data_IF_167449916084
#
_entry.id   IF_167449916084
#
_cell.length_a   1.000
_cell.length_b   1.000
_cell.length_c   1.000
_cell.angle_alpha   90.00
_cell.angle_beta   90.00
_cell.angle_gamma   90.00
#
_symmetry.space_group_name_H-M   'P 1'
#
loop_
_entity.id
_entity.type
_entity.pdbx_description
1 polymer ?
#
# COMPACT_ATOMS: atom_id res chain seq x y z
N UNK A 1 6.92 -15.66 18.64
CA UNK A 1 7.55 -14.98 18.05
C UNK A 1 6.23 -14.38 17.25
N UNK A 2 6.24 -13.38 16.85
CA UNK A 2 5.51 -12.53 16.54
C UNK A 2 4.94 -12.56 15.10
N UNK A 3 3.93 -12.88 14.67
CA UNK A 3 3.30 -13.13 13.09
C UNK A 3 3.66 -11.94 12.35
N UNK A 4 4.22 -12.00 11.04
CA UNK A 4 4.11 -10.11 10.31
C UNK A 4 3.59 -10.61 8.87
N UNK A 5 2.46 -9.86 8.58
CA UNK A 5 1.76 -9.82 7.45
C UNK A 5 1.57 -9.16 6.83
N UNK A 6 2.63 -9.02 5.31
CA UNK A 6 2.00 -7.89 4.78
C UNK A 6 0.78 -7.86 3.52
N UNK A 7 0.41 -6.66 4.05
CA UNK A 7 -1.07 -6.40 3.49
C UNK A 7 -1.11 -5.86 2.25
N UNK A 8 -0.35 -6.46 0.97
CA UNK A 8 -0.12 -6.17 -0.38
C UNK A 8 -0.44 -7.23 -1.19
N UNK A 9 -0.74 -7.22 -2.34
CA UNK A 9 -0.77 -8.30 -3.72
C UNK A 9 0.19 -7.58 -4.80
N UNK A 10 0.92 -6.74 -4.33
CA UNK A 10 2.09 -6.18 -4.82
C UNK A 10 3.66 -7.10 -4.87
N UNK A 11 3.94 -7.54 -6.29
CA UNK A 11 5.00 -8.56 -6.37
C UNK A 11 6.53 -7.80 -5.90
N UNK A 12 6.45 -7.15 -5.91
CA UNK A 12 7.73 -6.03 -5.85
C UNK A 12 7.55 -5.70 -4.12
N UNK A 13 6.86 -5.63 -3.35
CA UNK A 13 6.62 -5.10 -2.01
C UNK A 13 6.84 -6.38 -1.65
N UNK A 14 6.33 -7.73 -2.02
CA UNK A 14 7.22 -8.95 -1.28
C UNK A 14 8.51 -9.04 -1.33
N UNK A 15 9.17 -8.87 -2.72
CA UNK A 15 10.86 -8.76 -3.26
C UNK A 15 11.49 -8.29 -2.08
N UNK A 16 10.83 -6.85 -2.13
CA UNK A 16 11.84 -5.98 -0.97
C UNK A 16 11.66 -6.42 0.57
N UNK A 17 10.71 -7.14 1.23
CA UNK A 17 10.78 -8.02 2.63
C UNK A 17 11.62 -8.83 2.63
N UNK A 18 11.65 -10.10 1.50
CA UNK A 18 12.31 -10.63 1.55
C UNK A 18 13.99 -10.59 0.88
N UNK A 19 14.39 -9.72 0.40
CA UNK A 19 16.19 -9.06 0.25
C UNK A 19 16.23 -8.39 1.77
N UNK A 20 15.35 -8.21 2.25
CA UNK A 20 15.87 -7.82 3.98
C UNK A 20 15.92 -9.42 4.99
N UNK A 21 15.40 -10.29 4.44
CA UNK A 21 15.63 -11.61 5.06
C UNK A 21 14.02 -11.99 6.48
N UNK A 22 13.26 -10.97 5.75
CA UNK A 22 11.91 -10.97 6.53
C UNK A 22 11.47 -12.23 6.22
N UNK A 23 10.47 -12.77 7.82
CA UNK A 23 9.52 -13.82 7.65
C UNK A 23 8.42 -13.35 7.44
N UNK A 24 7.31 -13.44 6.20
CA UNK A 24 6.07 -12.99 6.68
C UNK A 24 4.89 -13.78 5.71
N UNK A 25 3.89 -13.62 6.26
CA UNK A 25 2.59 -14.04 5.12
C UNK A 25 1.81 -12.86 4.50
N UNK A 26 1.62 -13.31 3.49
CA UNK A 26 0.85 -12.21 2.53
C UNK A 26 -0.64 -12.38 2.58
N UNK A 27 -1.02 -11.03 2.76
CA UNK A 27 -2.77 -11.07 3.10
C UNK A 27 -3.52 -9.89 2.32
N UNK A 28 -4.03 -9.84 0.98
CA UNK A 28 -4.34 -8.85 0.64
C UNK A 28 -5.56 -8.23 1.30
N UNK A 29 -5.27 -6.92 1.23
CA UNK A 29 -6.38 -5.70 2.34
C UNK A 29 -7.78 -5.84 0.36
N UNK A 30 -8.91 -5.70 1.04
CA UNK A 30 -10.26 -5.38 0.73
C UNK A 30 -10.67 -3.72 0.74
N UNK A 31 -9.51 -3.35 1.16
CA UNK A 31 -10.01 -1.80 1.17
C UNK A 31 -10.28 -0.87 0.21
N UNK A 32 -11.18 -0.27 -0.46
CA UNK A 32 -11.20 0.13 -1.49
C UNK A 32 -10.45 1.13 -1.65
N UNK A 33 -9.83 2.08 -2.82
CA UNK A 33 -8.91 3.33 -2.58
C UNK A 33 -9.58 4.18 -3.31
N UNK A 34 -9.73 5.31 -2.23
CA UNK A 34 -10.40 6.63 -3.15
C UNK A 34 -9.01 7.81 -3.44
N UNK A 35 -8.70 7.97 -4.56
CA UNK A 35 -7.58 8.62 -4.73
C UNK A 35 -7.99 10.17 -4.66
N UNK A 36 -9.42 10.84 -4.90
CA UNK A 36 -9.62 11.99 -4.96
C UNK A 36 -10.08 12.70 -3.76
N UNK A 37 -9.35 12.00 -2.08
CA UNK A 37 -9.48 13.08 -1.32
C UNK A 37 -8.93 14.25 -1.11
N UNK A 38 -9.04 14.98 -0.23
CA UNK A 38 -8.65 16.31 -0.17
C UNK A 38 -7.61 16.61 0.62
N UNK A 39 -6.69 15.70 0.08
CA UNK A 39 -5.57 15.47 1.00
C UNK A 39 -4.13 15.76 -0.22
N UNK A 40 -3.19 16.35 0.90
CA UNK A 40 -2.11 16.29 -0.07
C UNK A 40 -1.44 15.26 -0.29
N UNK A 41 -0.85 14.89 -1.60
CA UNK A 41 -0.34 13.54 -2.30
C UNK A 41 0.48 12.96 -0.85
N UNK A 42 1.54 13.13 0.23
CA UNK A 42 1.67 12.93 1.28
C UNK A 42 1.15 12.38 2.35
N UNK A 43 -0.26 12.82 2.55
CA UNK A 43 -1.02 12.77 3.40
C UNK A 43 -1.76 11.17 2.76
N UNK A 44 -1.98 11.38 1.56
CA UNK A 44 -2.72 10.61 0.89
C UNK A 44 -1.80 9.45 1.07
N UNK A 45 -0.81 8.83 0.58
CA UNK A 45 0.09 8.20 0.95
C UNK A 45 -0.27 7.27 2.22
N UNK A 46 0.25 8.03 3.12
CA UNK A 46 -0.09 7.83 4.53
C UNK A 46 -1.49 6.85 4.75
N UNK A 47 -2.89 7.69 4.63
CA UNK A 47 -3.55 7.37 4.40
C UNK A 47 -4.43 6.35 3.93
N UNK A 48 -3.67 6.11 2.70
CA UNK A 48 -4.23 4.58 2.12
C UNK A 48 -3.44 3.31 2.55
N UNK A 49 -2.18 3.73 2.63
CA UNK A 49 -1.11 2.68 3.57
C UNK A 49 -1.66 2.18 4.65
N UNK A 50 -1.99 2.97 5.59
CA UNK A 50 -2.69 2.64 6.84
C UNK A 50 -4.58 1.95 6.84
N UNK A 51 -4.62 2.27 6.38
CA UNK A 51 -6.10 1.96 5.86
C UNK A 51 -6.02 0.31 5.56
N UNK A 52 -5.05 -0.08 4.18
CA UNK A 52 -4.57 -1.62 3.73
C UNK A 52 -4.34 -2.11 4.96
N UNK A 53 -3.56 -1.21 5.79
CA UNK A 53 -2.90 -2.22 7.38
C UNK A 53 -4.19 -2.45 7.84
N UNK A 54 -4.98 -1.55 8.29
CA UNK A 54 -6.00 -1.71 9.47
C UNK A 54 -7.33 -2.45 8.92
N UNK A 55 -7.59 -2.78 7.33
CA UNK A 55 -8.56 -3.47 6.82
C UNK A 55 -7.91 -5.07 7.48
N UNK A 56 -6.96 -5.29 6.98
CA UNK A 56 -5.68 -6.94 7.58
C UNK A 56 -6.01 -7.03 8.99
N UNK A 57 -5.42 -6.16 10.03
CA UNK A 57 -5.40 -5.87 10.86
C UNK A 57 -6.60 -6.40 11.92
N UNK A 58 -7.62 -5.95 11.44
CA UNK A 58 -9.06 -6.15 12.15
C UNK A 58 -9.31 -7.67 11.98
N UNK A 59 -9.01 -8.65 10.83
CA UNK A 59 -8.75 -9.92 10.99
C UNK A 59 -8.46 -10.61 11.37
N UNK A 60 -7.15 -10.05 11.85
CA UNK A 60 -6.35 -10.19 13.28
C UNK A 60 -6.32 -10.41 14.84
N UNK A 61 -7.65 -9.85 15.15
CA UNK A 61 -7.65 -8.52 16.17
C UNK A 61 -7.56 -10.47 17.03
N UNK A 62 -7.06 -9.73 18.22
CA UNK A 62 -6.43 -10.82 19.11
C UNK A 62 -5.22 -11.43 19.32
N UNK A 63 -4.90 -11.56 17.98
CA UNK A 63 -3.14 -12.57 17.70
C UNK A 63 -2.13 -11.45 17.96
N UNK A 64 -1.18 -12.18 18.13
CA UNK A 64 0.44 -11.50 17.90
C UNK A 64 0.74 -11.32 16.98
N UNK A 65 0.02 -10.54 15.84
CA UNK A 65 0.84 -9.86 14.85
C UNK A 65 1.11 -8.67 14.31
N UNK A 66 1.91 -8.42 13.94
CA UNK A 66 2.83 -7.22 13.21
C UNK A 66 1.87 -7.10 11.15
N UNK A 67 1.39 -6.09 11.52
CA UNK A 67 0.43 -5.79 9.44
C UNK A 67 1.39 -4.44 9.03
N UNK A 68 2.00 -4.64 7.86
CA UNK A 68 2.95 -3.93 7.41
C UNK A 68 1.60 -3.83 6.05
N UNK A 69 1.26 -2.36 5.75
CA UNK A 69 0.82 -1.55 4.54
C UNK A 69 1.44 -0.56 4.05
N UNK A 70 1.44 -0.40 2.89
CA UNK A 70 2.40 0.42 2.24
C UNK A 70 1.29 0.86 1.02
N UNK A 71 1.86 1.98 0.38
CA UNK A 71 1.01 2.65 -0.88
C UNK A 71 1.78 3.39 -1.79
N UNK A 72 1.66 3.70 -3.12
CA UNK A 72 2.57 4.09 -3.79
C UNK A 72 2.16 4.91 -5.03
N UNK A 73 2.11 6.00 -5.64
CA UNK A 73 1.56 7.12 -6.40
C UNK A 73 2.41 7.73 -6.93
N UNK A 74 2.40 8.08 -8.31
CA UNK A 74 3.48 9.65 -8.25
C UNK A 74 2.76 10.62 -8.11
N UNK A 75 3.44 12.08 -7.70
CA UNK A 75 2.52 13.09 -7.84
C UNK A 75 3.88 14.27 -8.53
N UNK A 76 2.84 15.40 -9.42
CA UNK A 76 3.63 16.38 -10.11
C UNK A 76 3.38 17.65 -9.58
N UNK A 77 3.67 18.59 -9.30
CA UNK A 77 3.26 20.09 -8.70
C UNK A 77 2.30 20.22 -8.13
N UNK A 78 1.90 19.38 -6.90
CA UNK A 78 0.91 18.93 -5.65
C UNK A 78 0.00 18.16 -6.38
N UNK A 79 -0.31 17.90 -7.61
CA UNK A 79 -1.00 16.66 -8.19
C UNK A 79 -0.75 15.15 -8.14
N UNK A 80 -1.71 14.51 -7.88
CA UNK A 80 -1.74 12.57 -8.21
C UNK A 80 -1.65 12.60 -9.97
N UNK A 81 -0.50 12.17 -10.38
CA UNK A 81 -0.55 11.39 -11.51
C UNK A 81 -0.67 10.26 -11.77
N UNK A 82 -2.22 10.20 -12.48
CA UNK A 82 -2.75 8.93 -13.02
C UNK A 82 -1.89 7.69 -14.04
N UNK A 83 -2.28 7.14 -14.27
CA UNK A 83 -1.38 6.08 -15.33
C UNK A 83 -1.90 7.02 -16.69
N UNK A 84 -0.78 6.98 -17.53
CA UNK A 84 -0.66 7.48 -18.60
C UNK A 84 -2.32 7.10 -19.60
N UNK A 85 -2.53 5.96 -19.67
CA UNK A 85 -3.47 4.82 -20.56
C UNK A 85 -2.88 4.72 -21.58
N UNK A 86 -2.46 5.70 -22.18
CA UNK A 86 -1.37 5.86 -24.10
C UNK A 86 0.08 5.96 -24.28
N UNK A 87 0.54 5.84 -25.17
CA UNK A 87 1.87 5.97 -25.47
C UNK A 87 1.93 7.39 -25.22
N UNK A 88 1.36 8.67 -26.01
CA UNK A 88 1.04 10.17 -25.95
C UNK A 88 1.45 10.84 -24.96
N UNK A 89 0.32 10.09 -23.76
CA UNK A 89 -0.22 10.79 -22.34
C UNK A 89 1.14 10.37 -21.59
N UNK A 90 1.60 9.01 -21.90
CA UNK A 90 3.30 9.11 -20.88
C UNK A 90 4.55 9.90 -21.62
N UNK A 91 4.62 10.59 -22.78
CA UNK A 91 5.27 11.71 -22.77
C UNK A 91 4.89 13.11 -22.63
N UNK A 92 3.89 13.23 -22.26
CA UNK A 92 3.61 14.68 -21.85
C UNK A 92 4.40 14.79 -20.31
#
# INVERSE_FOLDING_TARGET
MRKIILASTSPRRKELLEQIGLEFLIEPSGYEEDMNQKMSPEELARFLSHQKALDVAEKHKGEDSLVIGADTFIAFEGGVLGKPHTAEKAKE
#
